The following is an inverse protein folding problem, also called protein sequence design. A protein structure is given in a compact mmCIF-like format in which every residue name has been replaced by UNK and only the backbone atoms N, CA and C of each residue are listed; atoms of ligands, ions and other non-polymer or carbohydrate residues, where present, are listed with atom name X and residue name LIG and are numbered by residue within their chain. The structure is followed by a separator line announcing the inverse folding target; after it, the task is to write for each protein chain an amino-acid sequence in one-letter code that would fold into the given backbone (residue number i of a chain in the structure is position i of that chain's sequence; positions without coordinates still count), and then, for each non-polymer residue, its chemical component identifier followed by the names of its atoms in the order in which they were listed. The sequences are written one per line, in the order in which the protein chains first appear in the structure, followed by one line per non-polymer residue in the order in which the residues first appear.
data_IF_727689976461
#
_entry.id   IF_727689976461
#
_cell.length_a   1.000
_cell.length_b   1.000
_cell.length_c   1.000
_cell.angle_alpha   90.00
_cell.angle_beta   90.00
_cell.angle_gamma   90.00
#
_symmetry.space_group_name_H-M   'P 1'
#
loop_
_entity.id
_entity.type
_entity.pdbx_description
1 polymer ?
#
# COMPACT_ATOMS: atom_id res chain seq x y z
N UNK A 1 -13.92 -8.79 31.62
CA UNK A 1 -13.27 -9.76 31.32
C UNK A 1 -12.35 -9.96 32.41
N UNK A 2 -12.14 -11.07 33.44
CA UNK A 2 -11.09 -10.98 34.29
C UNK A 2 -10.09 -11.72 33.65
N UNK A 3 -8.87 -11.24 34.47
CA UNK A 3 -7.28 -12.38 33.78
C UNK A 3 -7.65 -13.63 33.97
N UNK A 4 -6.56 -14.04 33.20
CA UNK A 4 -6.42 -15.93 33.47
C UNK A 4 -5.82 -16.09 34.73
N UNK A 5 -4.99 -15.02 35.56
CA UNK A 5 -4.52 -15.72 37.08
C UNK A 5 -5.63 -15.51 37.95
N UNK A 6 -6.42 -14.35 37.85
CA UNK A 6 -7.69 -14.67 38.93
C UNK A 6 -8.34 -15.85 38.08
N UNK A 7 -8.71 -16.03 37.12
CA UNK A 7 -9.61 -17.41 37.12
C UNK A 7 -8.71 -18.62 37.48
N UNK A 8 -7.78 -18.94 37.25
CA UNK A 8 -6.79 -19.48 38.24
C UNK A 8 -7.11 -20.54 39.31
N UNK A 9 -7.42 -19.06 40.27
CA UNK A 9 -7.54 -18.76 41.68
C UNK A 9 -8.49 -19.65 42.03
N UNK A 10 -9.58 -19.67 41.64
CA UNK A 10 -11.14 -19.69 41.89
C UNK A 10 -11.07 -21.94 42.00
N UNK A 11 -10.16 -21.85 40.64
CA UNK A 11 -9.71 -23.26 40.78
C UNK A 11 -8.51 -24.72 41.90
N UNK A 12 -7.65 -23.41 42.91
CA UNK A 12 -6.52 -24.00 43.27
C UNK A 12 -7.58 -25.33 44.20
N UNK A 13 -6.54 -26.08 44.58
CA UNK A 13 -7.11 -26.86 45.55
C UNK A 13 -7.52 -26.31 46.82
N UNK A 14 -8.57 -27.04 47.50
CA UNK A 14 -9.48 -26.87 48.51
C UNK A 14 -10.49 -25.84 48.16
N UNK A 15 -10.45 -25.24 47.03
CA UNK A 15 -12.00 -24.26 46.33
C UNK A 15 -12.86 -25.11 46.20
N UNK A 16 -14.09 -25.12 45.92
CA UNK A 16 -14.98 -25.82 45.12
C UNK A 16 -15.81 -24.57 44.21
N UNK A 17 -15.80 -24.23 42.99
CA UNK A 17 -16.04 -23.10 42.39
C UNK A 17 -17.75 -23.13 41.92
N UNK A 18 -18.05 -21.51 41.74
CA UNK A 18 -19.81 -21.79 41.65
C UNK A 18 -19.82 -21.59 39.96
N UNK A 19 -21.37 -22.07 40.07
CA UNK A 19 -21.66 -21.85 38.22
C UNK A 19 -21.27 -20.43 37.68
N UNK A 20 -21.52 -19.52 38.02
CA UNK A 20 -20.91 -18.34 37.38
C UNK A 20 -19.18 -18.24 37.31
N UNK A 21 -18.05 -18.99 38.20
CA UNK A 21 -16.84 -18.61 37.57
C UNK A 21 -16.98 -19.98 36.90
N UNK A 22 -17.74 -20.82 36.61
CA UNK A 22 -17.85 -21.62 35.56
C UNK A 22 -17.88 -20.76 34.07
N UNK A 23 -19.23 -19.89 34.26
CA UNK A 23 -19.37 -19.45 32.99
C UNK A 23 -18.43 -18.41 32.55
N UNK A 24 -17.99 -17.58 33.84
CA UNK A 24 -16.81 -16.81 33.38
C UNK A 24 -15.63 -17.82 32.48
N UNK A 25 -15.18 -19.13 33.18
CA UNK A 25 -14.31 -19.48 32.56
C UNK A 25 -14.52 -20.27 31.12
N UNK A 26 -15.86 -20.55 30.73
CA UNK A 26 -16.52 -20.70 29.24
C UNK A 26 -15.94 -19.57 28.91
N UNK A 27 -16.27 -18.26 29.33
CA UNK A 27 -16.41 -17.34 28.09
C UNK A 27 -15.23 -16.32 27.93
N UNK A 28 -14.28 -16.65 28.38
CA UNK A 28 -12.15 -17.17 28.16
C UNK A 28 -12.06 -17.70 27.48
N UNK A 29 -12.97 -18.38 27.10
CA UNK A 29 -11.98 -20.04 26.33
C UNK A 29 -12.51 -19.06 24.87
N UNK A 30 -11.34 -19.45 23.59
CA UNK A 30 -11.78 -18.70 22.31
C UNK A 30 -12.74 -19.88 21.90
N UNK A 31 -14.28 -20.21 21.10
CA UNK A 31 -15.08 -20.57 20.74
C UNK A 31 -14.91 -20.42 18.96
N UNK A 32 -14.28 -21.65 18.67
CA UNK A 32 -13.91 -21.64 17.14
C UNK A 32 -15.54 -20.75 16.39
N UNK A 33 -16.86 -21.83 16.46
CA UNK A 33 -17.90 -21.71 15.90
C UNK A 33 -18.68 -19.74 16.04
N UNK A 34 -17.99 -19.17 17.27
CA UNK A 34 -18.34 -18.26 17.77
C UNK A 34 -17.55 -16.94 17.22
N UNK A 35 -16.07 -16.99 17.51
CA UNK A 35 -14.78 -16.46 17.60
C UNK A 35 -14.35 -16.00 15.98
N UNK A 36 -14.25 -16.91 14.96
CA UNK A 36 -13.80 -17.05 13.85
C UNK A 36 -11.92 -17.37 13.72
N UNK A 37 -11.27 -18.00 15.12
CA UNK A 37 -10.04 -17.78 15.33
C UNK A 37 -9.92 -19.47 15.75
N UNK A 38 -9.07 -20.19 14.87
CA UNK A 38 -8.56 -21.44 15.03
C UNK A 38 -6.99 -21.19 15.11
N UNK A 39 -6.24 -21.73 16.23
CA UNK A 39 -4.98 -22.27 16.10
C UNK A 39 -5.08 -23.34 15.93
N UNK A 40 -4.23 -23.89 14.77
CA UNK A 40 -4.28 -25.06 14.45
C UNK A 40 -2.24 -25.39 14.15
N UNK A 41 -1.73 -26.66 14.69
CA UNK A 41 -0.34 -27.38 14.86
C UNK A 41 0.11 -27.13 13.29
N UNK A 42 -0.95 -27.41 11.98
CA UNK A 42 -0.24 -27.54 10.96
C UNK A 42 -0.17 -25.83 10.16
N UNK A 43 -1.24 -25.09 10.61
CA UNK A 43 -1.31 -23.86 9.75
C UNK A 43 -1.05 -22.54 10.19
N UNK A 44 -0.68 -22.77 11.53
CA UNK A 44 -0.51 -21.54 12.61
C UNK A 44 -2.01 -21.03 13.10
N UNK A 45 -1.94 -19.51 13.14
CA UNK A 45 -3.21 -18.90 13.15
C UNK A 45 -4.03 -18.66 12.28
N UNK A 46 -5.12 -19.36 11.93
CA UNK A 46 -6.23 -18.75 11.18
C UNK A 46 -6.97 -18.43 11.63
N UNK A 47 -7.63 -16.85 10.54
CA UNK A 47 -8.75 -16.22 11.04
C UNK A 47 -9.61 -16.55 9.66
N UNK A 48 -11.13 -16.56 10.08
CA UNK A 48 -11.94 -16.67 9.34
C UNK A 48 -13.08 -15.23 9.64
N UNK A 49 -13.95 -14.57 8.82
CA UNK A 49 -14.72 -13.69 8.72
C UNK A 49 -16.15 -14.36 8.64
N UNK A 50 -16.93 -13.72 9.63
CA UNK A 50 -18.40 -14.15 9.95
C UNK A 50 -19.03 -13.52 10.06
N UNK A 51 -19.89 -14.09 9.04
CA UNK A 51 -21.58 -13.36 8.38
C UNK A 51 -21.20 -12.27 7.34
N UNK A 52 -20.50 -12.44 6.24
CA UNK A 52 -20.49 -12.12 5.30
C UNK A 52 -19.84 -10.59 5.57
N UNK A 53 -19.07 -10.34 6.64
CA UNK A 53 -18.10 -8.90 6.79
C UNK A 53 -16.94 -9.32 6.23
N UNK A 54 -16.40 -8.25 5.64
CA UNK A 54 -14.97 -8.28 4.75
C UNK A 54 -13.53 -8.39 6.25
N UNK A 55 -14.15 -7.89 7.36
CA UNK A 55 -13.26 -7.29 8.04
C UNK A 55 -12.67 -8.36 8.57
N UNK A 56 -10.87 -9.17 8.66
CA UNK A 56 -10.34 -10.02 9.49
C UNK A 56 -9.89 -9.95 10.10
N UNK A 57 -9.39 -8.89 10.73
CA UNK A 57 -8.20 -8.11 12.11
C UNK A 57 -8.18 -6.76 12.21
N UNK A 58 -8.93 -6.23 13.51
CA UNK A 58 -8.41 -4.78 13.78
C UNK A 58 -7.53 -4.50 14.56
N UNK A 59 -6.41 -3.59 14.66
CA UNK A 59 -5.62 -2.94 15.41
C UNK A 59 -5.78 -2.11 15.82
N UNK A 60 -5.54 -1.62 17.44
CA UNK A 60 -5.43 -0.45 18.11
C UNK A 60 -4.53 0.15 18.86
N UNK A 61 -4.18 1.41 18.60
CA UNK A 61 -2.88 1.60 19.22
C UNK A 61 -2.87 1.60 21.14
N UNK A 62 -4.19 2.15 21.51
CA UNK A 62 -4.31 0.90 22.81
C UNK A 62 -5.35 0.03 23.11
N UNK A 63 -5.08 -0.07 24.39
CA UNK A 63 -6.43 -1.67 24.91
C UNK A 63 -7.40 -0.60 24.73
N UNK A 64 -8.38 -0.86 24.41
CA UNK A 64 -9.76 -0.13 24.30
C UNK A 64 -10.24 -0.03 25.90
N UNK A 65 -11.01 0.95 26.24
CA UNK A 65 -11.37 0.60 27.74
C UNK A 65 -12.89 0.32 27.75
N UNK A 66 -13.68 -0.71 28.26
CA UNK A 66 -14.58 -0.90 28.62
C UNK A 66 -15.20 -2.37 28.18
N UNK A 67 -15.94 -3.27 28.72
CA UNK A 67 -17.08 -4.48 28.01
C UNK A 67 -17.64 -4.09 26.45
N UNK A 68 -17.96 -2.84 25.79
CA UNK A 68 -18.59 -2.04 24.93
C UNK A 68 -17.81 -1.88 23.93
N UNK A 69 -16.36 -1.53 23.97
CA UNK A 69 -15.02 -1.04 23.52
C UNK A 69 -14.48 -1.49 22.08
N UNK A 70 -15.45 -3.08 21.90
CA UNK A 70 -14.80 -4.12 20.71
C UNK A 70 -16.45 -3.52 19.74
N UNK A 71 -16.96 -2.89 19.39
CA UNK A 71 -18.14 -2.39 18.92
C UNK A 71 -18.30 -2.96 17.64
N UNK A 72 -18.54 -3.91 17.26
CA UNK A 72 -19.23 -3.67 15.80
C UNK A 72 -19.89 -3.03 15.04
N UNK A 73 -20.04 -3.01 13.70
CA UNK A 73 -20.20 -2.18 13.22
C UNK A 73 -21.74 -1.49 13.46
N UNK A 74 -21.85 -0.04 14.13
CA UNK A 74 -23.40 1.01 14.21
C UNK A 74 -22.66 1.03 15.77
N UNK A 75 -22.11 0.54 16.78
CA UNK A 75 -21.67 0.62 17.99
C UNK A 75 -20.98 1.83 18.34
N UNK A 76 -20.78 2.66 19.50
CA UNK A 76 -20.00 3.64 19.57
C UNK A 76 -18.65 3.57 20.35
N UNK A 77 -18.06 2.17 20.00
CA UNK A 77 -16.93 1.73 20.32
C UNK A 77 -15.79 2.60 19.79
N UNK A 78 -14.52 2.02 20.64
CA UNK A 78 -12.71 2.55 19.59
C UNK A 78 -12.80 2.34 18.00
N UNK A 79 -12.29 3.08 17.33
CA UNK A 79 -12.42 3.08 16.18
C UNK A 79 -10.83 2.32 16.04
N UNK A 80 -10.51 1.08 15.37
CA UNK A 80 -9.32 0.67 15.13
C UNK A 80 -8.24 1.88 14.10
N UNK A 81 -6.63 1.42 14.66
CA UNK A 81 -5.79 2.35 13.93
C UNK A 81 -5.72 2.25 12.32
N UNK A 82 -5.91 0.17 12.40
CA UNK A 82 -5.47 -0.42 11.25
C UNK A 82 -6.42 -1.11 11.05
N UNK A 83 -7.20 -1.43 9.81
CA UNK A 83 -7.96 -2.57 9.32
C UNK A 83 -7.37 -3.67 8.71
N UNK A 84 -7.44 -5.04 8.85
CA UNK A 84 -7.10 -5.76 7.78
C UNK A 84 -8.54 -6.72 7.10
N UNK A 85 -8.75 -6.46 5.95
CA UNK A 85 -9.82 -7.23 5.21
C UNK A 85 -9.53 -8.30 4.37
N UNK A 86 -10.01 -9.02 3.69
CA UNK A 86 -10.49 -9.98 2.34
C UNK A 86 -10.95 -9.10 1.23
N UNK A 87 -10.71 -9.02 -0.06
CA UNK A 87 -11.21 -8.67 -1.03
C UNK A 87 -12.05 -9.78 -1.91
N UNK A 88 -12.84 -9.25 -2.31
CA UNK A 88 -13.98 -10.88 -3.17
C UNK A 88 -13.32 -11.18 -4.02
N UNK A 89 -12.07 -11.00 -4.93
CA UNK A 89 -11.45 -11.46 -5.56
C UNK A 89 -10.26 -12.35 -5.09
N UNK A 90 -10.18 -12.72 -3.36
CA UNK A 90 -9.23 -13.33 -2.92
C UNK A 90 -8.23 -12.18 -2.43
N UNK A 91 -8.31 -10.73 -2.36
CA UNK A 91 -7.45 -10.00 -2.09
C UNK A 91 -7.16 -9.41 -0.49
N UNK A 92 -5.55 -9.41 -0.26
CA UNK A 92 -5.43 -8.73 1.21
C UNK A 92 -5.59 -7.29 1.22
N UNK A 93 -6.30 -6.59 1.85
CA UNK A 93 -6.69 -5.55 1.76
C UNK A 93 -6.46 -4.72 3.76
N UNK A 94 -4.99 -3.49 3.45
CA UNK A 94 -4.90 -3.21 4.79
C UNK A 94 -5.71 -1.45 4.86
N UNK A 95 -6.36 -1.64 5.60
CA UNK A 95 -6.90 -0.16 5.45
C UNK A 95 -6.35 0.91 6.60
N UNK A 96 -6.72 2.20 6.21
CA UNK A 96 -6.05 3.06 7.91
C UNK A 96 -7.55 3.34 8.68
N UNK A 97 -7.02 4.38 9.56
CA UNK A 97 -8.23 4.66 10.61
C UNK A 97 -9.54 5.15 10.26
N UNK A 98 -9.59 5.99 8.48
CA UNK A 98 -10.42 6.41 8.09
C UNK A 98 -11.29 5.20 7.48
N UNK A 99 -10.90 4.04 7.36
CA UNK A 99 -11.21 3.11 6.47
C UNK A 99 -10.96 3.44 5.03
N UNK A 100 -10.00 3.95 4.92
CA UNK A 100 -9.41 4.05 3.15
C UNK A 100 -8.33 2.89 2.86
N UNK A 101 -8.16 2.21 2.01
CA UNK A 101 -7.43 0.87 1.43
C UNK A 101 -6.03 1.83 1.62
N UNK A 102 -5.01 1.25 2.00
CA UNK A 102 -3.42 1.78 1.86
C UNK A 102 -2.89 0.85 0.99
N UNK A 103 -3.06 -0.69 1.03
CA UNK A 103 -2.34 -1.73 0.64
C UNK A 103 -3.36 -2.49 0.00
N UNK A 104 -3.55 -3.25 -1.32
CA UNK A 104 -3.86 -4.73 -1.68
C UNK A 104 -2.53 -5.11 -2.15
N UNK A 105 -2.75 -6.71 -1.73
CA UNK A 105 -2.38 -7.40 -2.15
C UNK A 105 -2.85 -8.88 -2.97
N UNK A 106 -3.14 -8.93 -4.26
CA UNK A 106 -3.81 -9.93 -5.09
C UNK A 106 -2.71 -11.05 -4.95
N UNK A 107 -3.12 -12.35 -5.08
CA UNK A 107 -2.62 -13.69 -5.49
C UNK A 107 -1.79 -14.19 -6.57
N UNK A 108 -1.71 -13.13 -7.58
CA UNK A 108 -0.57 -12.54 -8.91
C UNK A 108 0.15 -11.91 -8.58
N UNK A 109 0.67 -11.73 -7.18
CA UNK A 109 1.87 -11.16 -6.50
C UNK A 109 2.32 -9.46 -7.13
N UNK A 110 0.62 -9.30 -7.46
CA UNK A 110 0.23 -7.79 -7.82
C UNK A 110 0.22 -7.00 -6.15
N UNK A 111 1.03 -6.09 -5.71
CA UNK A 111 1.45 -5.07 -4.42
C UNK A 111 0.65 -4.06 -5.36
N UNK A 112 -0.45 -3.26 -5.00
CA UNK A 112 -0.89 -1.94 -5.56
C UNK A 112 -1.12 -1.31 -4.62
N UNK A 113 -0.39 -0.34 -3.77
CA UNK A 113 -0.61 0.98 -3.02
C UNK A 113 -1.96 1.20 -3.48
N UNK A 114 -2.95 1.63 -2.86
CA UNK A 114 -4.21 1.61 -2.84
C UNK A 114 -4.71 3.67 -2.05
N UNK A 115 -3.81 4.36 -3.07
CA UNK A 115 -3.48 5.37 -3.54
C UNK A 115 -4.66 5.77 -4.48
N UNK A 116 -6.19 5.97 -3.48
CA UNK A 116 -7.35 7.33 -4.27
C UNK A 116 -6.31 8.61 -4.37
N UNK A 117 -6.04 9.07 -5.82
CA UNK A 117 -5.24 10.31 -5.52
C UNK A 117 -6.08 11.31 -4.48
N UNK A 118 -4.85 11.58 -3.70
CA UNK A 118 -5.30 12.79 -2.97
C UNK A 118 -5.03 14.01 -4.25
N UNK A 119 -6.12 15.35 -4.24
CA UNK A 119 -5.85 15.77 -4.75
C UNK A 119 -4.90 17.10 -5.10
N UNK A 120 -3.96 16.56 -3.97
CA UNK A 120 -2.86 17.21 -3.84
C UNK A 120 -1.69 17.50 -4.91
N UNK A 121 -1.26 16.01 -5.46
CA UNK A 121 -0.02 15.44 -6.19
C UNK A 121 -0.63 15.23 -7.86
N UNK A 122 -0.89 16.63 -8.58
CA UNK A 122 -1.63 16.23 -9.57
C UNK A 122 -1.30 14.93 -10.90
N UNK A 123 -2.13 13.84 -10.23
CA UNK A 123 -2.14 12.71 -11.53
C UNK A 123 -1.84 13.21 -13.11
N UNK A 124 -0.89 12.81 -13.84
CA UNK A 124 -0.76 13.55 -14.95
C UNK A 124 -1.04 12.47 -16.15
N UNK A 125 -1.48 12.68 -17.17
CA UNK A 125 -2.11 11.90 -18.55
C UNK A 125 -1.31 12.17 -19.66
N UNK A 126 -0.58 11.34 -20.30
CA UNK A 126 0.19 11.16 -21.82
C UNK A 126 -0.68 10.33 -22.54
N UNK A 127 -0.53 10.35 -23.86
CA UNK A 127 -1.12 9.50 -24.87
C UNK A 127 -0.08 8.39 -24.90
N UNK A 128 -0.64 6.87 -24.85
CA UNK A 128 0.15 6.17 -25.30
C UNK A 128 0.55 5.60 -26.84
N UNK A 129 0.54 6.88 -27.41
CA UNK A 129 1.04 6.85 -28.92
C UNK A 129 2.57 6.15 -29.55
N UNK A 130 3.09 5.50 -28.15
CA UNK A 130 4.43 4.98 -29.08
C UNK A 130 6.08 6.11 -29.20
N UNK A 131 5.24 7.41 -28.82
CA UNK A 131 5.66 8.70 -29.22
C UNK A 131 6.78 9.04 -27.79
N UNK A 132 7.88 9.54 -27.98
CA UNK A 132 8.58 10.42 -26.34
C UNK A 132 7.73 11.28 -26.16
N UNK A 133 7.35 11.33 -25.39
CA UNK A 133 7.22 12.56 -24.38
C UNK A 133 8.10 13.36 -23.33
N UNK A 134 8.41 14.58 -23.60
CA UNK A 134 8.95 14.89 -22.13
C UNK A 134 7.92 15.43 -20.96
N UNK A 135 8.36 14.94 -19.95
CA UNK A 135 8.08 15.28 -18.64
C UNK A 135 8.68 16.45 -18.03
N UNK A 136 7.68 17.30 -17.31
CA UNK A 136 8.37 18.52 -16.76
C UNK A 136 8.96 18.65 -15.93
N UNK A 137 10.19 18.50 -15.90
CA UNK A 137 11.14 18.46 -14.98
C UNK A 137 12.03 19.11 -14.77
N UNK A 138 12.77 19.63 -15.88
CA UNK A 138 14.47 20.29 -15.94
C UNK A 138 14.04 21.67 -17.38
N UNK A 139 14.30 21.26 -18.17
CA UNK A 139 14.34 22.30 -19.03
C UNK A 139 12.85 22.94 -19.53
N UNK A 140 11.69 22.45 -19.62
CA UNK A 140 10.31 22.48 -19.50
C UNK A 140 9.78 23.12 -18.19
N UNK A 141 10.27 22.99 -17.21
CA UNK A 141 9.70 23.84 -16.02
C UNK A 141 10.99 25.04 -15.84
N UNK A 142 11.88 25.30 -16.53
CA UNK A 142 12.59 26.55 -16.37
C UNK A 142 13.45 26.71 -15.41
N UNK A 143 13.70 24.97 -14.80
CA UNK A 143 14.74 24.36 -13.63
C UNK A 143 16.03 24.47 -13.66
N UNK A 144 17.14 24.83 -13.21
CA UNK A 144 18.54 24.60 -13.41
C UNK A 144 18.98 23.03 -13.31
N UNK A 145 19.48 22.42 -13.96
CA UNK A 145 20.36 21.21 -14.15
C UNK A 145 21.29 20.93 -12.94
N UNK A 146 21.85 22.05 -12.35
CA UNK A 146 23.18 22.29 -11.52
C UNK A 146 22.67 21.51 -10.02
N UNK A 147 22.78 20.38 -9.57
CA UNK A 147 22.51 19.86 -8.37
C UNK A 147 21.96 18.16 -8.23
N UNK A 148 22.05 17.42 -7.49
CA UNK A 148 21.53 16.34 -7.75
C UNK A 148 19.73 16.17 -7.21
N UNK A 149 18.92 15.44 -8.08
CA UNK A 149 17.94 15.56 -8.48
C UNK A 149 17.67 13.88 -8.33
N UNK A 150 16.65 12.96 -7.36
CA UNK A 150 16.07 11.73 -7.53
C UNK A 150 14.59 12.14 -7.58
N UNK A 151 14.05 11.25 -8.58
CA UNK A 151 12.80 11.27 -8.53
C UNK A 151 12.02 9.68 -8.77
N UNK A 152 10.95 9.51 -8.35
CA UNK A 152 10.47 8.42 -8.15
C UNK A 152 8.92 8.38 -9.04
N UNK A 153 9.09 7.46 -10.43
CA UNK A 153 8.06 7.60 -11.16
C UNK A 153 7.16 6.49 -11.01
N UNK A 154 5.64 6.41 -10.92
CA UNK A 154 4.90 5.63 -10.99
C UNK A 154 4.08 5.90 -11.94
N UNK A 155 4.20 5.14 -13.18
CA UNK A 155 3.15 5.13 -14.06
C UNK A 155 2.34 3.66 -14.74
N UNK A 156 0.92 3.96 -14.95
CA UNK A 156 -0.14 2.74 -15.15
C UNK A 156 -0.56 3.57 -16.74
N UNK A 157 -0.29 2.54 -17.56
CA UNK A 157 -1.11 2.47 -18.28
C UNK A 157 -2.00 1.69 -18.64
N UNK A 158 -3.44 2.45 -19.19
CA UNK A 158 -4.99 1.96 -19.07
C UNK A 158 -4.96 1.66 -20.38
N UNK A 159 -6.01 0.62 -20.99
CA UNK A 159 -6.71 0.39 -22.16
C UNK A 159 -8.20 0.06 -21.99
N UNK A 160 -8.83 0.30 -22.08
CA UNK A 160 -10.49 0.01 -22.17
C UNK A 160 -10.69 -0.36 -20.26
N UNK A 161 -11.57 -1.37 -20.00
CA UNK A 161 -12.02 -1.71 -18.39
C UNK A 161 -11.04 -2.87 -17.87
N UNK A 162 -10.29 -3.40 -18.89
CA UNK A 162 -9.77 -4.69 -18.18
C UNK A 162 -8.21 -4.45 -18.50
N UNK A 163 -7.40 -3.89 -18.88
CA UNK A 163 -5.68 -3.56 -19.23
C UNK A 163 -5.40 -2.62 -18.80
N UNK A 164 -5.04 -2.93 -17.15
CA UNK A 164 -4.09 -1.88 -16.59
C UNK A 164 -2.80 -2.89 -16.06
N UNK A 165 -1.73 -2.09 -16.77
CA UNK A 165 -0.07 -2.66 -16.99
C UNK A 165 0.28 -1.20 -16.32
N UNK A 166 1.28 -1.67 -14.76
CA UNK A 166 2.19 -0.23 -13.82
C UNK A 166 3.66 -0.94 -14.63
N UNK A 167 4.16 0.64 -14.56
CA UNK A 167 5.88 0.57 -14.07
C UNK A 167 6.29 1.32 -13.26
N UNK A 168 7.12 1.12 -12.66
CA UNK A 168 7.82 2.09 -11.47
C UNK A 168 9.23 2.00 -12.05
N UNK A 169 9.81 3.38 -11.87
CA UNK A 169 11.48 4.17 -12.09
C UNK A 169 11.99 4.80 -11.39
N UNK A 170 12.88 4.64 -10.66
CA UNK A 170 13.66 5.86 -10.15
C UNK A 170 14.46 6.40 -11.40
N UNK A 171 14.24 7.69 -11.21
CA UNK A 171 15.27 8.83 -12.49
C UNK A 171 16.04 9.46 -11.17
N UNK A 172 17.42 9.60 -11.37
CA UNK A 172 18.23 10.66 -10.73
C UNK A 172 19.67 10.73 -11.59
N UNK A 173 19.74 12.59 -11.57
CA UNK A 173 20.47 12.87 -11.94
C UNK A 173 21.52 13.93 -11.21
N UNK A 174 22.84 14.12 -11.34
CA UNK A 174 23.78 14.95 -10.58
C UNK A 174 24.46 15.47 -11.30
N UNK A 175 23.92 17.12 -11.19
CA UNK A 175 25.05 17.72 -12.29
C UNK A 175 24.88 17.81 -13.69
N UNK A 176 24.13 17.23 -14.11
CA UNK A 176 23.80 17.03 -15.64
C UNK A 176 24.82 16.44 -15.70
N UNK A 177 25.88 15.26 -15.10
CA UNK A 177 26.79 14.40 -15.59
C UNK A 177 26.22 12.44 -15.51
N UNK A 178 26.05 12.31 -14.05
CA UNK A 178 25.38 10.75 -14.27
C UNK A 178 24.12 10.76 -14.11
N UNK A 179 24.13 9.97 -15.15
CA UNK A 179 22.12 9.71 -15.45
C UNK A 179 21.45 8.42 -15.00
N UNK A 180 20.75 8.27 -14.12
CA UNK A 180 20.93 6.96 -13.71
C UNK A 180 19.24 6.60 -14.03
N UNK A 181 18.82 5.36 -14.62
CA UNK A 181 17.41 5.08 -14.38
C UNK A 181 17.30 3.50 -14.00
N UNK A 182 16.88 3.29 -12.90
CA UNK A 182 16.71 2.48 -12.51
C UNK A 182 14.83 1.85 -12.31
N UNK A 183 14.94 0.74 -13.05
CA UNK A 183 13.40 -0.05 -12.94
C UNK A 183 13.32 -1.34 -12.93
N UNK A 184 12.56 -2.06 -11.95
CA UNK A 184 12.03 -3.52 -11.76
C UNK A 184 12.03 -4.13 -13.26
N UNK A 185 11.55 -3.33 -14.24
CA UNK A 185 11.26 -3.61 -15.45
C UNK A 185 12.12 -3.22 -16.69
N UNK A 186 13.31 -2.79 -15.99
CA UNK A 186 14.58 -2.73 -16.95
C UNK A 186 15.52 -3.39 -16.87
N UNK A 187 15.85 -4.91 -17.31
CA UNK A 187 16.92 -5.65 -17.16
C UNK A 187 18.12 -4.97 -18.67
N UNK A 188 19.42 -5.09 -18.25
CA UNK A 188 19.99 -5.25 -19.89
C UNK A 188 19.87 -3.35 -20.59
N UNK A 189 19.50 -2.99 -20.04
CA UNK A 189 18.88 -1.99 -20.79
C UNK A 189 18.14 -1.87 -21.98
N UNK A 190 17.00 -3.11 -21.53
CA UNK A 190 15.86 -3.13 -22.27
C UNK A 190 14.86 -3.39 -20.99
N UNK A 191 13.48 -2.30 -21.88
CA UNK A 191 12.41 -2.36 -21.09
C UNK A 191 11.70 -3.43 -21.27
N UNK A 192 11.32 -4.32 -20.27
CA UNK A 192 9.99 -5.50 -20.31
C UNK A 192 8.93 -5.08 -20.55
N UNK A 193 8.48 -4.19 -19.60
CA UNK A 193 7.10 -3.14 -19.81
C UNK A 193 6.79 -2.66 -21.02
N UNK A 194 5.08 -2.42 -20.57
CA UNK A 194 4.75 -1.52 -21.82
C UNK A 194 4.82 -0.24 -22.23
N UNK A 195 5.86 0.88 -20.80
CA UNK A 195 6.03 1.85 -20.36
C UNK A 195 7.53 1.97 -20.49
N UNK A 196 8.22 2.34 -21.35
CA UNK A 196 9.49 2.83 -21.82
C UNK A 196 10.00 4.31 -21.14
N UNK A 197 11.08 4.40 -20.11
CA UNK A 197 11.70 5.79 -19.55
C UNK A 197 13.36 5.84 -20.23
N UNK A 198 13.58 7.04 -20.36
CA UNK A 198 14.68 7.56 -21.03
C UNK A 198 15.43 9.16 -20.51
N UNK A 199 16.44 8.98 -19.98
CA UNK A 199 17.15 10.63 -20.32
C UNK A 199 17.37 10.89 -21.29
N UNK A 200 17.02 12.21 -21.79
CA UNK A 200 17.56 12.98 -23.46
C UNK A 200 17.97 14.17 -22.82
N UNK A 201 19.16 14.26 -24.06
CA UNK A 201 19.52 15.86 -23.92
C UNK A 201 19.54 16.50 -25.34
N UNK A 202 18.73 17.43 -25.37
CA UNK A 202 18.47 18.29 -26.18
C UNK A 202 18.86 19.59 -25.99
N UNK A 203 19.44 20.84 -26.71
CA UNK A 203 19.40 21.82 -26.78
C UNK A 203 20.27 22.71 -25.37
N UNK A 204 21.08 21.62 -24.92
CA UNK A 204 22.05 22.29 -23.85
C UNK A 204 20.75 21.73 -22.64
N UNK A 205 19.80 21.52 -22.50
CA UNK A 205 18.99 20.99 -21.52
C UNK A 205 18.85 19.80 -21.22
N UNK A 206 18.38 18.85 -20.14
CA UNK A 206 18.42 17.34 -19.59
C UNK A 206 16.49 17.30 -19.88
N UNK A 207 16.07 16.09 -20.34
CA UNK A 207 14.90 15.81 -20.00
C UNK A 207 14.73 14.34 -20.04
N UNK A 208 13.83 14.20 -18.59
CA UNK A 208 13.15 13.18 -18.48
C UNK A 208 12.12 12.44 -19.32
N UNK A 209 12.08 11.92 -20.29
CA UNK A 209 10.92 11.41 -21.28
C UNK A 209 10.25 9.85 -20.78
N UNK A 210 9.07 9.99 -21.41
CA UNK A 210 8.39 8.79 -21.14
C UNK A 210 7.72 8.46 -22.26
N UNK A 211 7.34 6.94 -22.70
CA UNK A 211 6.12 6.75 -23.76
C UNK A 211 5.39 5.10 -23.23
N UNK A 212 4.77 4.66 -24.13
CA UNK A 212 4.46 3.39 -24.50
C UNK A 212 5.17 2.75 -25.33
N UNK A 213 5.42 1.65 -25.52
CA UNK A 213 6.34 0.84 -26.20
C UNK A 213 5.28 0.29 -27.37
N UNK A 214 4.47 0.17 -27.41
CA UNK A 214 3.92 -0.04 -28.48
C UNK A 214 2.54 0.74 -28.95
N UNK A 215 2.51 1.32 -30.40
CA UNK A 215 1.18 2.04 -30.74
C UNK A 215 0.00 1.03 -30.19
N UNK A 216 -1.07 1.46 -28.98
CA UNK A 216 -1.89 1.20 -28.40
C UNK A 216 -3.08 2.05 -28.16
N UNK A 217 -3.83 2.68 -28.39
CA UNK A 217 -5.26 3.47 -28.25
C UNK A 217 -5.46 3.11 -26.97
N UNK A 218 -4.59 3.76 -26.07
CA UNK A 218 -4.70 4.12 -24.88
C UNK A 218 -3.87 5.37 -24.00
N UNK A 219 -4.38 5.57 -22.63
CA UNK A 219 -3.52 6.61 -22.05
C UNK A 219 -2.87 6.13 -20.78
N UNK A 220 -1.60 6.48 -20.50
CA UNK A 220 -0.74 6.17 -19.64
C UNK A 220 -0.84 7.55 -18.36
N UNK A 221 -1.05 7.02 -17.63
CA UNK A 221 -1.84 8.46 -16.11
C UNK A 221 -0.27 8.18 -15.29
N UNK A 222 0.09 8.92 -14.84
CA UNK A 222 1.30 8.60 -14.31
C UNK A 222 1.57 10.19 -12.99
N UNK A 223 2.05 9.75 -11.87
CA UNK A 223 2.86 10.42 -10.80
C UNK A 223 3.85 10.36 -10.81
N UNK A 224 4.49 11.36 -10.71
CA UNK A 224 6.31 11.62 -10.35
C UNK A 224 6.34 12.37 -9.41
N UNK A 225 6.85 12.09 -8.36
CA UNK A 225 7.90 12.68 -6.47
C UNK A 225 8.83 13.17 -7.02
N UNK A 226 9.43 14.68 -6.74
CA UNK A 226 11.01 14.82 -6.09
C UNK A 226 11.38 13.70 -4.90
N UNK A 227 11.95 12.90 -4.54
CA UNK A 227 12.38 12.60 -3.71
C UNK A 227 13.73 12.89 -2.86
N UNK A 228 14.44 13.73 -3.70
CA UNK A 228 15.57 14.31 -3.16
C UNK A 228 15.91 15.34 -4.14
N UNK A 229 16.39 16.52 -3.33
CA UNK A 229 16.95 17.62 -4.03
C UNK A 229 17.61 18.04 -3.13
N UNK A 230 19.62 17.73 -3.97
CA UNK A 230 20.23 18.90 -3.08
C UNK A 230 20.94 20.17 -4.05
N UNK A 231 21.24 21.09 -3.71
CA UNK A 231 22.01 22.04 -4.87
C UNK A 231 23.38 21.80 -4.71
N UNK A 232 24.13 21.92 -5.69
CA UNK A 232 25.57 21.17 -5.64
C UNK A 232 26.50 22.24 -4.54
N UNK A 233 27.20 22.06 -4.26
CA UNK A 233 28.32 22.98 -3.29
C UNK A 233 28.96 23.21 -4.28
N UNK A 234 28.68 24.73 -3.98
CA UNK A 234 29.55 25.75 -4.31
C UNK A 234 29.17 26.47 -5.78
N UNK A 235 28.33 27.26 -5.57
CA UNK A 235 28.75 28.55 -6.67
C UNK A 235 28.03 29.78 -5.69
N UNK A 236 29.22 30.55 -4.87
CA UNK A 236 28.95 31.70 -4.54
C UNK A 236 28.96 32.97 -5.69
#
# INVERSE_FOLDING_TARGET
MKDRNTLKEYFKSGNAPTEEQFAELIDSMPNIREDGVVRTARDGIAFYSREGHDTWASFYGNAPEGADAFGGEGSGGALPCWTLAAGQNKELILKDETGKSVLVIAQGRTISPAVEPDAGDACRMMPADGYWHDLPIEAKAGRESHGCRVYRILAVYHRGKTCCRMAEAEASHCGGGQLRLSSPQKRWGIWRGPICLRWKRKNGGLFLQMRGRRMYEGTIRYRMTEVWKNKAPGLN
#
